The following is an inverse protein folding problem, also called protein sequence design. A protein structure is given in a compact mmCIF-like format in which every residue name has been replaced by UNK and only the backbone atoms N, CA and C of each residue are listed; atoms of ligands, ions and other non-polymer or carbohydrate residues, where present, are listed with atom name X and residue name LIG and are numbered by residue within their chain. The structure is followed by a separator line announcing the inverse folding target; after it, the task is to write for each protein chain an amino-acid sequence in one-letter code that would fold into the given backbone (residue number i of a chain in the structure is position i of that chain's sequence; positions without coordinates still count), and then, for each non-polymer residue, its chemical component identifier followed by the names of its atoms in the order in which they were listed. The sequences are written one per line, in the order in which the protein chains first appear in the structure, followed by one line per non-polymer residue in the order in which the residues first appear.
data_IF_558896588597
#
_entry.id   IF_558896588597
#
_cell.length_a   1.000
_cell.length_b   1.000
_cell.length_c   1.000
_cell.angle_alpha   90.00
_cell.angle_beta   90.00
_cell.angle_gamma   90.00
#
_symmetry.space_group_name_H-M   'P 1'
#
loop_
_entity.id
_entity.type
_entity.pdbx_description
1 polymer ?
#
# COMPACT_ATOMS: atom_id res chain seq x y z
N UNK A 1 19.26 19.47 -20.64
CA UNK A 1 18.37 18.92 -20.10
C UNK A 1 18.53 17.57 -19.55
N UNK A 2 18.82 17.49 -18.38
CA UNK A 2 19.17 16.10 -17.55
C UNK A 2 17.81 14.69 -17.65
N UNK A 3 18.04 13.59 -18.59
CA UNK A 3 17.34 13.16 -18.47
C UNK A 3 16.74 13.06 -16.64
N UNK A 4 15.57 12.06 -17.44
CA UNK A 4 14.38 12.22 -15.87
C UNK A 4 15.21 10.85 -15.42
N UNK A 5 15.70 11.17 -13.83
CA UNK A 5 16.41 10.07 -12.91
C UNK A 5 15.14 8.79 -13.35
N UNK A 6 15.86 7.41 -14.03
CA UNK A 6 15.13 6.36 -14.26
C UNK A 6 14.75 5.49 -12.87
N UNK A 7 13.15 5.45 -12.66
CA UNK A 7 12.78 4.71 -11.45
C UNK A 7 13.67 3.66 -11.22
N UNK A 8 14.30 3.26 -9.95
CA UNK A 8 14.91 2.33 -9.73
C UNK A 8 13.99 1.34 -9.72
N UNK A 9 13.53 0.30 -10.29
CA UNK A 9 12.40 -0.94 -9.63
C UNK A 9 12.76 -1.73 -9.06
N UNK A 10 14.06 -2.05 -8.75
CA UNK A 10 14.30 -2.95 -7.70
C UNK A 10 14.04 -2.21 -6.27
N UNK A 11 14.45 -1.03 -5.93
CA UNK A 11 14.31 -0.16 -5.19
C UNK A 11 12.56 0.26 -4.61
N UNK A 12 11.95 0.31 -5.71
CA UNK A 12 10.63 0.43 -5.46
C UNK A 12 9.88 -1.21 -4.97
N UNK A 13 10.19 -2.23 -5.90
CA UNK A 13 9.82 -3.64 -5.57
C UNK A 13 10.33 -3.60 -4.25
N UNK A 14 11.31 -3.60 -3.70
CA UNK A 14 11.63 -3.98 -2.58
C UNK A 14 10.57 -3.16 -1.74
N UNK A 15 10.81 -2.17 -1.46
CA UNK A 15 10.04 -1.56 -0.69
C UNK A 15 8.40 -2.03 -0.92
N UNK A 16 7.60 -2.51 -1.92
CA UNK A 16 6.51 -2.39 -1.63
C UNK A 16 6.48 -4.03 -1.03
N UNK A 17 7.34 -4.87 -1.27
CA UNK A 17 7.34 -6.13 -0.59
C UNK A 17 7.00 -5.69 1.02
N UNK A 18 8.34 -4.99 1.10
CA UNK A 18 8.70 -4.90 2.83
C UNK A 18 6.98 -4.23 3.48
N UNK A 19 6.21 -3.49 2.17
CA UNK A 19 5.23 -2.81 3.67
C UNK A 19 4.03 -3.67 3.27
N UNK A 20 4.06 -4.51 1.94
CA UNK A 20 2.99 -5.69 1.79
C UNK A 20 3.44 -6.37 3.10
N UNK A 21 4.42 -6.84 2.95
CA UNK A 21 4.98 -8.29 4.45
C UNK A 21 4.32 -7.50 5.73
N UNK A 22 5.07 -5.93 6.36
CA UNK A 22 4.60 -5.35 7.79
C UNK A 22 3.18 -5.20 7.62
N UNK A 23 2.37 -4.81 6.93
CA UNK A 23 1.40 -4.32 7.14
C UNK A 23 0.03 -5.87 6.89
N UNK A 24 0.81 -6.78 6.43
CA UNK A 24 -0.16 -8.29 6.05
C UNK A 24 0.34 -8.74 8.02
N UNK A 25 1.81 -8.51 8.40
CA UNK A 25 2.01 -8.67 10.07
C UNK A 25 0.17 -8.10 10.70
N UNK A 26 0.65 -6.70 10.93
CA UNK A 26 0.03 -6.02 11.66
C UNK A 26 -1.35 -6.43 11.60
N UNK A 27 -1.63 -6.41 10.02
CA UNK A 27 -3.48 -6.79 10.46
C UNK A 27 -3.63 -8.61 10.71
N UNK A 28 -2.69 -9.38 10.27
CA UNK A 28 -3.44 -10.68 11.38
C UNK A 28 -2.67 -10.76 12.98
N UNK A 29 -2.06 -10.01 13.35
CA UNK A 29 -1.76 -9.76 14.94
C UNK A 29 -3.05 -9.22 15.61
N UNK A 30 -3.00 -8.22 14.92
CA UNK A 30 -4.72 -7.35 15.27
C UNK A 30 -5.51 -8.51 14.81
N UNK A 31 -5.98 -9.24 14.06
CA UNK A 31 -7.04 -10.20 13.74
C UNK A 31 -6.66 -11.08 15.14
N UNK A 32 -5.43 -11.85 15.68
CA UNK A 32 -5.62 -12.88 16.36
C UNK A 32 -5.71 -12.34 18.07
N UNK A 33 -5.37 -10.96 18.00
CA UNK A 33 -5.67 -10.10 19.70
C UNK A 33 -6.96 -9.85 19.81
N UNK A 34 -8.28 -9.81 18.73
CA UNK A 34 -9.20 -9.63 19.16
C UNK A 34 -9.54 -8.21 18.18
N UNK A 35 -9.27 -7.93 17.62
CA UNK A 35 -9.21 -6.17 16.77
C UNK A 35 -10.70 -6.02 16.66
N UNK A 36 -11.91 -5.61 16.96
CA UNK A 36 -12.63 -4.98 16.55
C UNK A 36 -12.85 -3.56 16.85
N UNK A 37 -12.20 -2.72 16.42
CA UNK A 37 -12.63 -1.49 16.05
C UNK A 37 -12.58 -0.63 15.15
N UNK A 38 -13.02 0.93 15.71
CA UNK A 38 -13.30 2.00 14.34
C UNK A 38 -12.09 2.82 14.88
N UNK A 39 -11.38 3.25 14.01
CA UNK A 39 -11.11 2.55 12.87
C UNK A 39 -10.79 1.54 12.63
N UNK A 40 -11.35 0.42 11.35
CA UNK A 40 -11.18 -0.38 10.77
C UNK A 40 -9.49 -0.83 10.78
N UNK A 41 -9.11 -1.88 10.68
CA UNK A 41 -7.60 -2.13 10.68
C UNK A 41 -7.01 -1.64 9.24
N UNK A 42 -8.09 -1.43 7.98
CA UNK A 42 -7.42 -1.15 6.83
C UNK A 42 -7.01 0.26 7.33
N UNK A 43 -7.44 1.66 7.77
CA UNK A 43 -7.60 2.41 8.13
C UNK A 43 -5.88 2.37 8.70
N UNK A 44 -6.02 1.68 9.55
CA UNK A 44 -4.44 1.57 10.33
C UNK A 44 -3.49 1.10 9.01
N UNK A 45 -3.43 0.17 8.18
CA UNK A 45 -2.40 -0.17 7.39
C UNK A 45 -2.27 1.01 6.54
N UNK A 46 -3.59 1.44 5.56
CA UNK A 46 -3.18 2.75 4.56
C UNK A 46 -1.99 3.42 5.43
N UNK A 47 -2.54 4.29 6.29
CA UNK A 47 -1.98 5.17 7.14
C UNK A 47 -0.20 5.03 6.96
N UNK A 48 0.34 3.81 7.29
CA UNK A 48 1.31 3.48 7.67
C UNK A 48 2.24 3.16 5.91
N UNK A 49 1.35 2.85 4.74
CA UNK A 49 1.86 2.47 3.56
C UNK A 49 1.79 3.97 3.22
N UNK A 50 0.75 4.90 2.83
CA UNK A 50 0.93 6.22 2.93
C UNK A 50 2.48 7.19 3.33
N UNK A 51 2.32 6.85 4.77
CA UNK A 51 3.67 7.77 5.55
C UNK A 51 4.85 6.99 4.70
N UNK A 52 5.12 5.75 4.91
CA UNK A 52 6.27 5.40 4.29
C UNK A 52 7.12 5.52 2.95
N UNK A 53 5.59 5.59 1.63
CA UNK A 53 5.63 5.93 0.48
C UNK A 53 6.12 7.54 0.28
N UNK A 54 5.52 8.48 1.32
CA UNK A 54 5.68 9.83 1.12
C UNK A 54 7.19 10.25 1.78
N UNK A 55 7.45 9.37 3.31
CA UNK A 55 8.80 9.68 3.46
C UNK A 55 9.66 9.52 2.65
N UNK A 56 9.92 8.12 1.55
CA UNK A 56 10.12 8.06 0.68
C UNK A 56 10.77 8.57 -0.79
N UNK A 57 9.59 8.56 -0.96
CA UNK A 57 9.33 9.15 -2.19
C UNK A 57 7.83 10.24 -2.43
N UNK A 58 8.41 11.87 -1.99
CA UNK A 58 7.45 12.78 -1.53
C UNK A 58 6.94 12.75 -2.84
N UNK A 59 7.33 12.69 -4.11
CA UNK A 59 6.87 13.63 -5.42
C UNK A 59 6.08 11.87 -5.95
N UNK A 60 5.72 10.97 -5.09
CA UNK A 60 5.17 9.82 -5.56
C UNK A 60 3.45 10.12 -5.25
N UNK A 61 2.65 9.37 -5.93
CA UNK A 61 1.32 9.17 -5.38
C UNK A 61 0.99 7.67 -4.97
N UNK A 62 -0.26 8.28 -4.02
CA UNK A 62 -0.92 7.01 -3.52
C UNK A 62 -2.32 6.91 -3.71
N UNK A 63 -2.26 5.80 -4.73
CA UNK A 63 -4.16 5.63 -5.11
C UNK A 63 -4.84 4.62 -3.69
N UNK A 64 -5.28 4.82 -2.91
CA UNK A 64 -5.83 4.17 -2.21
C UNK A 64 -7.57 3.35 -1.99
N UNK A 65 -7.72 2.03 -2.25
CA UNK A 65 -8.89 1.46 -2.15
C UNK A 65 -10.01 2.40 -1.26
N UNK A 66 -9.15 2.13 0.30
CA UNK A 66 -9.96 2.91 1.42
C UNK A 66 -10.38 4.09 1.31
N UNK A 67 -9.61 5.31 0.87
CA UNK A 67 -8.95 6.55 0.91
C UNK A 67 -9.09 7.52 -0.26
N UNK A 68 -9.10 6.57 -1.23
CA UNK A 68 -8.69 7.52 -2.46
C UNK A 68 -7.15 7.71 -2.93
N UNK A 69 -6.83 9.12 -3.33
CA UNK A 69 -5.68 9.62 -3.59
C UNK A 69 -5.06 10.38 -2.86
N UNK A 70 -3.91 10.25 -2.42
CA UNK A 70 -3.06 10.98 -1.41
C UNK A 70 -1.80 11.52 -2.26
N UNK A 71 -1.75 12.87 -2.43
CA UNK A 71 -0.50 13.64 -3.31
C UNK A 71 -1.13 14.12 -4.31
N UNK A 72 -0.05 14.40 -5.76
CA UNK A 72 -0.08 14.76 -6.78
C UNK A 72 -1.02 14.53 -7.60
N UNK A 73 -1.92 14.73 -8.23
CA UNK A 73 -2.95 14.20 -9.06
C UNK A 73 -2.26 13.83 -10.61
N UNK A 74 -1.03 14.88 -10.83
CA UNK A 74 0.20 14.35 -12.03
C UNK A 74 1.30 13.65 -12.15
N UNK A 75 1.07 12.78 -10.81
CA UNK A 75 2.69 12.06 -10.15
C UNK A 75 2.50 10.76 -11.44
N UNK A 76 3.96 11.19 -12.13
CA UNK A 76 4.30 10.04 -12.87
C UNK A 76 4.75 8.92 -12.33
N UNK A 77 4.86 8.47 -11.04
CA UNK A 77 4.71 7.72 -10.11
C UNK A 77 3.28 7.30 -9.11
N UNK A 78 2.61 5.90 -9.26
CA UNK A 78 1.51 5.92 -8.39
C UNK A 78 1.36 4.48 -7.73
N UNK A 79 1.23 4.82 -6.46
CA UNK A 79 1.01 3.28 -5.52
C UNK A 79 -0.33 2.77 -5.65
N UNK A 80 -0.39 1.83 -5.88
CA UNK A 80 -1.95 1.60 -5.76
C UNK A 80 -2.21 0.26 -5.46
N UNK A 81 -2.53 0.49 -4.10
CA UNK A 81 -2.85 0.68 -2.35
C UNK A 81 -3.85 -0.36 -2.20
N UNK A 82 -4.75 -1.83 -1.97
CA UNK A 82 -5.78 -1.93 -1.29
C UNK A 82 -5.05 -2.63 0.04
N UNK A 83 -5.53 -2.05 1.21
CA UNK A 83 -5.12 -2.51 2.48
C UNK A 83 -5.73 -3.17 3.29
N UNK A 84 -6.34 -4.35 2.40
CA UNK A 84 -7.22 -5.03 3.20
C UNK A 84 -7.74 -5.86 1.79
N UNK A 85 -6.86 -6.51 1.51
CA UNK A 85 -7.51 -7.44 0.44
C UNK A 85 -7.94 -8.49 1.02
N UNK A 86 -9.32 -9.18 0.59
CA UNK A 86 -10.18 -9.93 1.41
C UNK A 86 -10.75 -9.73 2.75
N UNK A 87 -11.12 -8.21 2.65
CA UNK A 87 -11.70 -7.74 3.69
C UNK A 87 -13.08 -8.57 4.35
N UNK A 88 -13.65 -9.45 3.07
CA UNK A 88 -14.73 -10.48 3.59
C UNK A 88 -14.55 -11.85 4.84
N UNK A 89 -13.13 -11.73 4.12
CA UNK A 89 -12.78 -13.35 4.82
C UNK A 89 -12.05 -12.94 6.24
N UNK A 90 -11.58 -11.57 6.30
CA UNK A 90 -10.74 -10.85 7.37
C UNK A 90 -12.05 -10.85 8.31
N UNK A 91 -13.84 -10.45 8.37
CA UNK A 91 -14.63 -10.37 8.74
C UNK A 91 -14.97 -11.73 9.33
N UNK A 92 -15.40 -13.07 8.90
CA UNK A 92 -15.47 -14.02 9.57
C UNK A 92 -14.47 -15.12 10.06
N UNK A 93 -13.12 -14.52 10.41
CA UNK A 93 -11.92 -15.07 10.53
C UNK A 93 -11.54 -16.20 9.67
N UNK A 94 -11.45 -15.85 8.68
CA UNK A 94 -11.03 -16.65 7.69
C UNK A 94 -9.49 -15.53 7.19
N UNK A 95 -8.69 -16.56 7.90
CA UNK A 95 -7.25 -16.12 7.16
C UNK A 95 -6.21 -15.79 5.80
N UNK A 96 -7.53 -15.90 5.23
CA UNK A 96 -7.39 -15.92 3.81
C UNK A 96 -7.36 -13.87 3.12
N UNK A 97 -6.64 -13.30 3.25
CA UNK A 97 -6.76 -11.66 3.19
C UNK A 97 -4.88 -11.31 3.07
N UNK A 98 -4.95 -10.24 2.49
CA UNK A 98 -3.37 -9.76 2.70
C UNK A 98 -3.48 -8.05 2.47
N UNK A 99 -2.25 -7.83 2.24
CA UNK A 99 -2.01 -6.79 1.51
C UNK A 99 -1.56 -6.25 0.43
N UNK A 100 -2.01 -5.99 -0.55
CA UNK A 100 -1.73 -5.92 -1.56
C UNK A 100 -0.84 -4.10 -2.29
N UNK A 101 -0.41 -3.98 -3.10
CA UNK A 101 0.75 -3.08 -3.64
C UNK A 101 0.77 -3.23 -5.09
N UNK A 102 0.16 -2.22 -5.75
CA UNK A 102 1.20 -2.11 -7.32
C UNK A 102 1.85 -0.88 -7.27
N UNK A 103 2.69 -0.87 -8.24
CA UNK A 103 3.45 0.71 -8.65
C UNK A 103 3.09 0.64 -10.19
N UNK A 104 2.28 1.87 -10.37
CA UNK A 104 2.54 2.44 -11.94
C UNK A 104 3.63 3.73 -12.05
N UNK A 105 4.26 3.54 -12.99
CA UNK A 105 4.96 4.10 -14.18
C UNK A 105 4.57 4.92 -14.93
N UNK A 106 4.35 6.46 -15.63
CA UNK A 106 3.55 6.56 -16.58
C UNK A 106 2.70 5.38 -17.28
N UNK A 107 2.66 5.26 -18.33
CA UNK A 107 1.40 4.01 -18.73
C UNK A 107 2.06 2.61 -18.26
N UNK A 108 2.99 2.48 -17.47
CA UNK A 108 3.31 1.21 -17.18
C UNK A 108 2.88 0.17 -15.87
N UNK A 109 2.46 -0.38 -15.69
CA UNK A 109 2.16 -0.98 -14.30
C UNK A 109 2.53 -2.14 -14.17
N UNK A 110 3.69 -2.83 -12.34
CA UNK A 110 3.89 -3.48 -11.70
C UNK A 110 3.08 -3.89 -10.50
N UNK A 111 2.98 -4.96 -10.68
CA UNK A 111 1.94 -5.87 -9.42
C UNK A 111 3.20 -6.64 -8.84
N UNK A 112 3.00 -6.63 -7.09
CA UNK A 112 3.77 -7.12 -6.26
C UNK A 112 2.81 -7.71 -5.66
#
# INVERSE_FOLDING_TARGET
MSEPDALDLSAVRDLAVSLARGAGELARRAKGEGWDQDPPIDRDVERRIVHAVKARHPTHAVLSETSGLHGPVDADVVWIVDPLAGAGNYAIDLELFGVSIAVQNGSSTALH
#
